data_IF_396923499097
#
_entry.id   IF_396923499097
#
_cell.length_a   1.000
_cell.length_b   1.000
_cell.length_c   1.000
_cell.angle_alpha   90.00
_cell.angle_beta   90.00
_cell.angle_gamma   90.00
#
_symmetry.space_group_name_H-M   'P 1'
#
loop_
_entity.id
_entity.type
_entity.pdbx_description
1 polymer ?
#
# COMPACT_ATOMS: atom_id res chain seq x y z
N UNK A 1 -25.70 -25.46 15.18
CA UNK A 1 -25.19 -24.31 15.43
C UNK A 1 -24.57 -23.89 13.47
N UNK A 2 -25.70 -23.09 13.50
CA UNK A 2 -26.00 -22.47 12.37
C UNK A 2 -25.90 -21.03 12.36
N UNK A 3 -26.04 -20.75 14.08
CA UNK A 3 -25.65 -19.11 13.66
C UNK A 3 -24.26 -18.49 13.86
N UNK A 4 -23.65 -19.13 14.61
CA UNK A 4 -22.06 -18.97 14.59
C UNK A 4 -21.29 -18.86 13.36
N UNK A 5 -21.69 -20.02 12.35
CA UNK A 5 -21.33 -20.11 10.87
C UNK A 5 -21.76 -18.95 9.98
N UNK A 6 -22.82 -18.74 10.24
CA UNK A 6 -23.34 -17.54 9.54
C UNK A 6 -22.99 -16.15 9.78
N UNK A 7 -22.85 -15.87 11.09
CA UNK A 7 -21.89 -14.56 11.75
C UNK A 7 -20.51 -14.44 11.47
N UNK A 8 -19.64 -16.07 11.42
CA UNK A 8 -17.97 -15.92 10.98
C UNK A 8 -18.27 -15.38 9.41
N UNK A 9 -19.18 -16.23 8.30
CA UNK A 9 -19.34 -15.53 7.28
C UNK A 9 -19.56 -14.41 6.82
N UNK A 10 -20.37 -13.89 7.34
CA UNK A 10 -21.28 -11.97 7.27
C UNK A 10 -19.82 -11.43 8.15
N UNK A 11 -18.79 -11.73 8.53
CA UNK A 11 -17.86 -10.84 9.46
C UNK A 11 -16.69 -11.11 8.58
N UNK A 12 -15.77 -11.89 8.23
CA UNK A 12 -15.36 -12.41 6.90
C UNK A 12 -15.54 -11.21 6.25
N UNK A 13 -17.16 -11.33 5.05
CA UNK A 13 -17.34 -10.48 3.86
C UNK A 13 -17.17 -9.13 4.40
N UNK A 14 -17.39 -8.47 5.44
CA UNK A 14 -17.24 -7.41 5.60
C UNK A 14 -15.90 -6.73 5.84
N UNK A 15 -14.97 -7.24 6.35
CA UNK A 15 -13.63 -7.69 6.72
C UNK A 15 -12.67 -7.69 5.03
N UNK A 16 -13.23 -8.02 4.69
CA UNK A 16 -13.04 -8.19 2.82
C UNK A 16 -13.40 -7.09 2.12
N UNK A 17 -14.60 -6.98 2.88
CA UNK A 17 -14.70 -5.66 1.88
C UNK A 17 -13.96 -4.26 2.41
N UNK A 18 -14.01 -4.17 3.64
CA UNK A 18 -12.92 -3.18 4.63
C UNK A 18 -11.46 -3.08 3.47
N UNK A 19 -10.91 -4.36 4.04
CA UNK A 19 -9.41 -4.03 3.29
C UNK A 19 -9.62 -4.23 1.79
N UNK A 20 -10.66 -4.51 0.83
CA UNK A 20 -10.56 -3.58 -0.59
C UNK A 20 -11.03 -2.63 -0.38
N UNK A 21 -11.54 -1.81 0.38
CA UNK A 21 -11.51 -0.39 0.21
C UNK A 21 -10.37 0.38 0.39
N UNK A 22 -10.32 1.63 -0.31
CA UNK A 22 -9.18 2.93 -0.67
C UNK A 22 -8.36 2.81 0.75
N UNK A 23 -7.29 3.26 0.39
CA UNK A 23 -6.57 3.45 1.66
C UNK A 23 -7.17 5.31 1.91
N UNK A 24 -6.81 5.02 3.94
CA UNK A 24 -7.06 6.80 3.88
C UNK A 24 -6.42 7.67 3.57
N UNK A 25 -6.94 8.82 3.17
CA UNK A 25 -6.35 10.05 2.53
C UNK A 25 -4.83 10.36 3.16
N UNK A 26 -4.42 10.27 4.25
CA UNK A 26 -3.22 10.54 4.18
C UNK A 26 -1.98 9.74 3.97
N UNK A 27 -2.68 8.34 4.08
CA UNK A 27 -1.78 6.97 3.18
C UNK A 27 -1.48 7.72 1.61
N UNK A 28 -2.11 7.47 0.96
CA UNK A 28 -2.55 8.23 -0.27
C UNK A 28 -1.73 9.11 -0.42
N UNK A 29 -1.68 10.11 0.16
CA UNK A 29 -0.61 11.94 0.04
C UNK A 29 0.77 11.34 0.28
N UNK A 30 0.93 10.13 1.18
CA UNK A 30 2.30 9.86 1.33
C UNK A 30 3.06 9.02 -0.14
N UNK A 31 1.88 8.38 -0.12
CA UNK A 31 1.89 7.59 -1.96
C UNK A 31 2.39 8.75 -2.96
N UNK A 32 1.85 9.96 -2.97
CA UNK A 32 1.79 10.60 -3.89
C UNK A 32 3.39 11.35 -4.09
N UNK A 33 3.87 11.87 -2.60
CA UNK A 33 5.14 12.59 -2.42
C UNK A 33 6.53 11.34 -2.74
N UNK A 34 5.87 10.47 -2.50
CA UNK A 34 7.01 9.12 -3.07
C UNK A 34 7.19 9.16 -4.86
N UNK A 35 6.07 9.34 -5.39
CA UNK A 35 5.64 8.92 -6.92
C UNK A 35 6.11 10.90 -7.47
N UNK A 36 5.77 11.76 -7.05
CA UNK A 36 6.31 12.68 -7.21
C UNK A 36 8.08 12.92 -6.90
N UNK A 37 9.07 12.64 -6.46
CA UNK A 37 10.29 12.46 -5.75
C UNK A 37 10.97 11.37 -6.65
N UNK A 38 10.17 10.31 -7.43
CA UNK A 38 11.38 8.89 -7.72
C UNK A 38 10.21 8.69 -9.24
N UNK A 39 10.96 8.67 -9.76
CA UNK A 39 10.52 7.92 -11.23
C UNK A 39 10.24 6.37 -11.05
N UNK A 40 10.50 5.79 -10.13
CA UNK A 40 10.65 4.34 -9.98
C UNK A 40 9.11 4.08 -9.54
N UNK A 41 9.11 4.60 -8.37
CA UNK A 41 7.72 5.04 -7.32
C UNK A 41 6.54 5.65 -7.87
N UNK A 42 6.70 6.06 -9.04
CA UNK A 42 5.40 6.33 -9.93
C UNK A 42 5.41 5.15 -10.99
N UNK A 43 6.53 4.68 -11.55
CA UNK A 43 6.43 3.86 -13.07
C UNK A 43 5.22 2.50 -11.91
N UNK A 44 6.17 2.03 -10.98
CA UNK A 44 5.58 1.25 -9.82
C UNK A 44 3.40 1.44 -9.49
N UNK A 45 3.48 3.25 -9.36
CA UNK A 45 1.91 2.90 -8.52
C UNK A 45 1.03 2.82 -10.35
N UNK A 46 1.82 3.18 -11.26
CA UNK A 46 1.35 3.24 -12.29
C UNK A 46 0.67 1.87 -12.95
N UNK A 47 1.68 0.79 -12.64
CA UNK A 47 1.63 -0.49 -13.00
C UNK A 47 0.45 -1.05 -11.87
N UNK A 48 0.32 -0.63 -10.57
CA UNK A 48 -0.35 -1.15 -9.88
C UNK A 48 -2.04 -0.93 -10.55
N UNK A 49 -2.31 0.69 -10.43
CA UNK A 49 -3.44 0.88 -10.84
C UNK A 49 -4.00 0.15 -12.41
N UNK A 50 -2.90 0.21 -12.93
CA UNK A 50 -3.39 -0.86 -14.16
C UNK A 50 -3.62 -2.09 -13.85
N UNK A 51 -2.64 -2.86 -13.31
CA UNK A 51 -2.87 -4.03 -12.70
C UNK A 51 -4.38 -4.46 -11.86
N UNK A 52 -4.60 -3.62 -11.03
CA UNK A 52 -5.70 -4.11 -10.28
C UNK A 52 -6.78 -3.32 -10.81
N UNK A 53 -6.87 -2.32 -11.86
CA UNK A 53 -7.93 -1.62 -12.57
C UNK A 53 -8.56 -0.57 -11.64
N UNK A 54 -8.07 0.38 -10.32
CA UNK A 54 -8.68 1.15 -9.61
C UNK A 54 -6.78 1.93 -9.50
N UNK A 55 -7.86 3.09 -9.03
CA UNK A 55 -6.89 4.61 -9.12
C UNK A 55 -6.31 4.79 -7.57
N UNK A 56 -6.72 3.79 -6.30
CA UNK A 56 -6.54 3.52 -4.98
C UNK A 56 -5.73 2.64 -5.05
N UNK A 57 -4.53 3.24 -4.02
CA UNK A 57 -4.39 1.70 -3.63
C UNK A 57 -5.50 0.92 -2.42
N UNK A 58 -5.64 -0.20 -2.61
CA UNK A 58 -6.53 -1.39 -1.75
C UNK A 58 -6.06 -1.25 -0.20
N UNK A 59 -6.42 -1.36 0.85
CA UNK A 59 -5.94 -1.42 2.55
C UNK A 59 -5.06 -2.31 2.62
N UNK A 60 -5.30 -3.50 1.76
CA UNK A 60 -5.17 -5.03 2.24
C UNK A 60 -2.92 -4.70 1.58
N UNK A 61 -3.27 -4.05 0.01
CA UNK A 61 -1.99 -3.87 -0.06
C UNK A 61 -0.97 -2.87 0.14
N UNK A 62 -1.61 -2.20 1.06
CA UNK A 62 -0.70 -1.00 1.30
C UNK A 62 0.31 -1.33 1.98
N UNK A 63 0.85 -1.80 3.24
CA UNK A 63 1.73 -2.24 3.13
C UNK A 63 3.02 -2.51 2.45
N UNK A 64 2.55 -3.37 1.57
CA UNK A 64 3.62 -3.95 0.72
C UNK A 64 3.52 -2.65 -0.42
N UNK A 65 3.28 -1.94 -1.35
CA UNK A 65 3.14 -1.33 -1.77
C UNK A 65 3.67 0.47 -1.17
N UNK A 66 3.52 0.74 -0.03
CA UNK A 66 4.27 1.63 1.04
C UNK A 66 5.88 1.03 0.92
N UNK A 67 6.16 -0.02 1.36
CA UNK A 67 7.79 -0.90 1.37
C UNK A 67 8.27 -0.65 -0.37
N UNK A 68 7.57 -1.17 -0.95
CA UNK A 68 8.13 -1.04 -2.19
C UNK A 68 8.52 0.04 -2.51
N UNK A 69 7.75 1.39 -2.70
CA UNK A 69 7.56 2.58 -3.26
C UNK A 69 8.27 3.86 -2.41
N UNK A 70 8.97 3.44 -1.02
CA UNK A 70 9.57 3.99 -0.14
C UNK A 70 10.81 3.48 -0.45
N UNK A 71 11.53 1.75 -1.04
CA UNK A 71 12.69 1.60 -1.26
C UNK A 71 12.99 2.24 -2.44
N UNK A 72 12.41 2.26 -3.71
CA UNK A 72 12.23 2.98 -5.03
C UNK A 72 12.81 4.42 -5.02
N UNK A 73 12.42 5.05 -3.78
CA UNK A 73 12.18 6.27 -3.42
C UNK A 73 13.50 6.40 -3.34
N UNK A 74 14.41 5.94 -1.97
CA UNK A 74 15.00 6.31 -1.22
C UNK A 74 16.68 5.59 -2.36
N UNK A 75 16.31 4.82 -3.07
CA UNK A 75 16.99 4.23 -3.88
C UNK A 75 17.07 5.49 -5.30
N UNK A 76 16.38 6.39 -5.95
CA UNK A 76 16.23 7.63 -6.55
C UNK A 76 17.51 8.61 -5.88
N UNK A 77 17.54 8.25 -4.62
CA UNK A 77 17.80 9.17 -3.59
C UNK A 77 16.64 10.59 -3.29
N UNK A 78 15.68 10.05 -3.23
CA UNK A 78 14.21 11.35 -2.49
C UNK A 78 14.52 11.41 -1.24
N UNK A 79 14.20 12.47 -0.85
CA UNK A 79 14.28 12.40 0.72
C UNK A 79 12.50 13.03 0.89
N UNK A 80 12.86 11.75 2.21
CA UNK A 80 10.90 12.16 2.67
C UNK A 80 10.98 13.41 3.41
N UNK A 81 10.09 13.99 3.46
CA UNK A 81 9.84 15.05 4.06
C UNK A 81 9.61 14.83 5.50
N UNK A 82 9.66 16.04 6.30
CA UNK A 82 9.95 15.62 7.86
C UNK A 82 8.64 15.25 8.61
N UNK A 83 7.19 15.63 8.02
CA UNK A 83 6.05 15.39 8.49
C UNK A 83 6.09 13.89 8.21
N UNK A 84 6.13 13.62 7.40
CA UNK A 84 5.81 11.87 6.65
C UNK A 84 7.10 10.90 7.60
N UNK A 85 7.72 11.31 8.73
CA UNK A 85 8.86 10.55 8.48
C UNK A 85 8.27 9.42 9.56
N UNK A 86 7.44 9.54 10.56
CA UNK A 86 6.38 7.99 11.11
C UNK A 86 6.52 7.17 10.15
N UNK A 87 5.73 7.71 9.06
CA UNK A 87 4.86 6.69 8.37
C UNK A 87 5.92 5.97 6.74
N UNK A 88 7.16 7.17 6.98
CA UNK A 88 8.73 6.16 6.04
C UNK A 88 9.64 5.53 6.99
N UNK A 89 9.21 5.83 8.41
CA UNK A 89 9.83 4.80 9.27
C UNK A 89 9.19 3.52 9.08
N UNK A 90 7.48 3.17 9.63
CA UNK A 90 7.07 2.00 9.50
C UNK A 90 7.18 1.25 8.45
N UNK A 91 6.96 2.29 7.09
CA UNK A 91 7.26 1.43 5.26
C UNK A 91 8.25 0.67 5.49
N UNK A 92 9.49 1.57 6.12
CA UNK A 92 10.75 1.30 6.20
C UNK A 92 10.92 -0.34 6.68
N UNK A 93 10.36 -0.82 8.08
CA UNK A 93 10.60 -1.77 8.52
C UNK A 93 9.99 -3.00 7.86
N UNK A 94 8.97 -2.83 7.20
CA UNK A 94 8.44 -3.71 5.98
C UNK A 94 9.20 -4.04 4.74
N UNK A 95 10.33 -3.25 4.39
CA UNK A 95 11.09 -3.20 3.03
C UNK A 95 12.05 -4.80 3.30
N UNK A 96 11.80 -5.54 4.36
CA UNK A 96 12.40 -6.77 4.67
C UNK A 96 11.65 -7.76 3.89
N UNK A 97 10.39 -7.84 4.66
CA UNK A 97 9.45 -8.35 4.15
C UNK A 97 8.52 -8.78 2.55
N UNK A 98 8.76 -7.36 2.15
CA UNK A 98 8.36 -7.21 0.65
C UNK A 98 9.93 -6.48 -0.06
N UNK A 99 10.88 -7.07 -0.02
CA UNK A 99 11.90 -6.88 -0.66
C UNK A 99 12.12 -7.15 -2.61
N UNK A 100 11.23 -7.66 -2.94
CA UNK A 100 10.40 -7.49 -3.89
C UNK A 100 10.23 -6.60 -5.14
N UNK A 101 10.44 -6.11 -6.38
CA UNK A 101 9.29 -5.39 -7.06
C UNK A 101 7.66 -5.98 -7.82
N UNK A 102 7.64 -6.94 -7.25
CA UNK A 102 6.67 -7.38 -7.41
C UNK A 102 5.27 -6.91 -7.22
N UNK A 103 4.23 -6.65 -7.45
CA UNK A 103 3.01 -6.04 -7.29
C UNK A 103 2.38 -7.10 -6.29
N UNK A 104 1.45 -7.10 -5.31
CA UNK A 104 0.88 -7.46 -4.63
C UNK A 104 0.11 -8.44 -5.31
N UNK A 105 -0.28 -9.52 -3.88
CA UNK A 105 -1.18 -10.55 -4.94
C UNK A 105 -2.47 -10.76 -4.11
N UNK A 106 -3.55 -10.95 -4.83
CA UNK A 106 -5.08 -11.12 -4.50
C UNK A 106 -5.34 -12.28 -3.18
#
# INVERSE_FOLDING_TARGET
>A
MIGIAALLVGLRLWTDYQLDSPIAPEYAEFLDVLAEHSPQARAYRASYRHHFGRDAVASRHFEQVCATMLRMAESDGAAVPPKDTAMADGCRHLIPKYSGEALPRD
#
